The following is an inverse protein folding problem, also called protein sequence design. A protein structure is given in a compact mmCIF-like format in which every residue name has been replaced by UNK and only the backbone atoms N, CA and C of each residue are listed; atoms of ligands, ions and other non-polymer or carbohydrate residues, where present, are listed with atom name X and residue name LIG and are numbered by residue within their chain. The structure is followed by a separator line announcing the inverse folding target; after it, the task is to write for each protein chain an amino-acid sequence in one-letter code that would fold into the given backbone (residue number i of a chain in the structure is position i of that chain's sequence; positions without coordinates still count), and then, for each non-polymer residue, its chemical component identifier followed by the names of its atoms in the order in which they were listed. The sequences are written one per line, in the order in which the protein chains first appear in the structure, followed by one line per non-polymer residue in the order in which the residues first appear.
data_IF_331454761349
#
_entry.id   IF_331454761349
#
_cell.length_a   1.000
_cell.length_b   1.000
_cell.length_c   1.000
_cell.angle_alpha   90.00
_cell.angle_beta   90.00
_cell.angle_gamma   90.00
#
_symmetry.space_group_name_H-M   'P 1'
#
loop_
_entity.id
_entity.type
_entity.pdbx_description
1 polymer ?
#
# COMPACT_ATOMS: atom_id res chain seq x y z
N UNK A 1 -23.49 -26.33 -15.30
CA UNK A 1 -23.05 -25.75 -14.72
C UNK A 1 -21.46 -26.02 -14.97
N UNK A 2 -20.47 -24.74 -15.08
CA UNK A 2 -18.90 -25.45 -15.22
C UNK A 2 -18.78 -26.25 -14.11
N UNK A 3 -17.68 -27.44 -14.58
CA UNK A 3 -17.10 -28.14 -13.51
C UNK A 3 -16.71 -28.14 -13.09
N UNK A 4 -15.72 -28.33 -11.84
CA UNK A 4 -14.49 -27.99 -11.07
C UNK A 4 -13.13 -28.29 -11.74
N UNK A 5 -14.01 -29.93 -13.30
CA UNK A 5 -12.27 -30.02 -13.80
C UNK A 5 -12.06 -28.96 -14.86
N UNK A 6 -13.00 -27.95 -15.01
CA UNK A 6 -13.33 -26.71 -15.83
C UNK A 6 -12.20 -25.30 -15.16
N UNK A 7 -11.56 -25.70 -13.85
CA UNK A 7 -11.71 -24.42 -13.07
C UNK A 7 -10.03 -24.28 -12.93
N UNK A 8 -9.60 -23.30 -12.95
CA UNK A 8 -7.99 -22.91 -13.26
C UNK A 8 -8.07 -22.54 -11.30
N UNK A 9 -6.72 -22.78 -10.94
CA UNK A 9 -6.47 -22.64 -9.93
C UNK A 9 -6.00 -20.90 -9.51
N UNK A 10 -6.21 -20.56 -8.80
CA UNK A 10 -5.49 -19.03 -8.56
C UNK A 10 -4.16 -19.11 -7.88
N UNK A 11 -3.41 -18.15 -8.16
CA UNK A 11 -1.86 -18.24 -7.31
C UNK A 11 -2.25 -18.04 -5.91
N UNK A 12 -1.45 -18.67 -5.02
CA UNK A 12 -1.61 -18.28 -3.50
C UNK A 12 -1.24 -16.49 -3.12
N UNK A 13 -2.25 -15.75 -2.54
CA UNK A 13 -1.65 -14.31 -2.17
C UNK A 13 -0.97 -13.78 -1.20
N UNK A 14 -1.19 -14.63 -0.12
CA UNK A 14 -1.12 -14.62 1.44
C UNK A 14 -0.66 -15.88 2.37
N UNK A 15 0.15 -15.51 3.22
CA UNK A 15 0.88 -17.07 3.84
C UNK A 15 -0.11 -17.39 4.64
N UNK A 16 0.26 -18.36 5.85
CA UNK A 16 -0.99 -18.83 6.72
C UNK A 16 -1.29 -17.94 7.93
N UNK A 17 -0.01 -16.71 8.04
CA UNK A 17 0.04 -15.84 9.12
C UNK A 17 -0.71 -14.82 8.19
N UNK A 18 -1.37 -14.95 7.35
CA UNK A 18 -1.92 -13.91 6.69
C UNK A 18 -1.08 -12.57 6.21
N UNK A 19 0.44 -13.10 5.98
CA UNK A 19 1.26 -11.83 5.29
C UNK A 19 1.27 -12.29 3.39
N UNK A 20 1.39 -11.50 2.88
CA UNK A 20 1.56 -11.49 1.39
C UNK A 20 2.80 -12.17 0.87
N UNK A 21 2.56 -13.04 0.27
CA UNK A 21 3.53 -13.70 -0.77
C UNK A 21 4.38 -13.26 -1.91
N UNK A 22 3.92 -12.41 -2.14
CA UNK A 22 4.45 -11.52 -3.30
C UNK A 22 5.31 -10.51 -2.53
N UNK A 23 6.75 -10.80 -3.94
CA UNK A 23 7.84 -9.89 -3.21
C UNK A 23 7.34 -8.45 -3.57
N UNK A 24 7.72 -7.06 -2.42
CA UNK A 24 8.08 -6.36 -2.81
C UNK A 24 8.86 -5.63 -3.54
N UNK A 25 8.77 -4.29 -4.24
CA UNK A 25 10.12 -3.71 -4.94
C UNK A 25 10.67 -3.03 -3.82
N UNK A 26 12.00 -3.15 -4.07
CA UNK A 26 13.32 -2.88 -2.68
C UNK A 26 12.84 -1.49 -2.67
N UNK A 27 13.24 -1.28 -0.82
CA UNK A 27 12.98 -0.46 -0.31
C UNK A 27 11.47 0.35 0.14
N UNK A 28 10.46 -0.50 -0.85
CA UNK A 28 8.92 -0.38 -0.33
C UNK A 28 8.45 -1.30 0.88
N UNK A 29 8.19 -0.24 2.07
CA UNK A 29 7.58 -0.45 3.17
C UNK A 29 6.11 -0.52 3.05
N UNK A 30 5.60 -1.71 4.08
CA UNK A 30 4.17 -1.70 4.16
C UNK A 30 4.19 -1.38 5.63
N UNK A 31 2.88 -0.51 6.00
CA UNK A 31 2.80 -0.75 7.82
C UNK A 31 1.17 -1.28 8.21
N UNK A 32 0.63 -1.93 8.64
CA UNK A 32 -0.59 -2.07 8.38
C UNK A 32 -0.90 -0.52 9.76
N UNK A 33 -2.19 0.05 9.76
CA UNK A 33 -2.53 1.12 10.47
C UNK A 33 -4.04 0.55 11.13
N UNK A 34 -3.58 0.19 12.49
CA UNK A 34 -4.80 -0.50 13.02
C UNK A 34 -5.91 0.65 13.53
N UNK A 35 -7.40 0.64 13.17
CA UNK A 35 -7.83 1.03 13.45
C UNK A 35 -8.75 0.65 15.44
N UNK A 36 -8.49 1.63 15.73
CA UNK A 36 -9.20 0.88 16.95
C UNK A 36 -10.68 1.89 17.43
N UNK A 37 -11.43 0.89 17.47
CA UNK A 37 -13.01 1.59 17.73
C UNK A 37 -13.42 1.50 19.05
N UNK A 38 -14.44 2.45 19.41
CA UNK A 38 -15.03 2.49 20.97
C UNK A 38 -16.54 2.83 20.69
N UNK A 39 -17.08 3.54 22.07
CA UNK A 39 -17.95 3.76 21.77
C UNK A 39 -18.38 5.59 21.38
N UNK A 40 -17.16 5.97 21.51
CA UNK A 40 -17.15 7.66 20.84
C UNK A 40 -16.69 7.39 19.00
N UNK A 41 -16.39 6.81 18.59
CA UNK A 41 -15.99 6.90 16.96
C UNK A 41 -14.44 5.49 16.99
N UNK A 42 -13.50 6.15 16.42
CA UNK A 42 -12.63 5.76 16.35
C UNK A 42 -11.15 6.28 16.38
N UNK A 43 -9.79 5.57 16.47
CA UNK A 43 -8.79 6.11 16.31
C UNK A 43 -8.03 5.29 15.21
N UNK A 44 -7.08 5.78 14.66
CA UNK A 44 -6.12 5.27 13.76
C UNK A 44 -5.19 6.81 13.49
N UNK A 45 -3.80 6.09 14.21
CA UNK A 45 -2.61 6.64 14.24
C UNK A 45 -2.58 6.88 12.39
N UNK A 46 -2.13 8.25 11.77
CA UNK A 46 -1.92 8.43 10.67
C UNK A 46 -0.12 8.66 10.77
N UNK A 47 0.53 9.23 11.72
CA UNK A 47 1.75 8.59 11.27
C UNK A 47 2.69 8.89 13.07
N UNK A 48 3.87 8.31 13.30
CA UNK A 48 4.51 8.37 14.10
C UNK A 48 6.08 8.52 14.46
N UNK A 49 6.28 9.49 14.39
CA UNK A 49 7.95 9.49 14.20
C UNK A 49 8.76 8.15 14.71
N UNK A 50 8.25 7.52 16.06
CA UNK A 50 8.68 6.27 17.16
C UNK A 50 8.67 5.10 15.89
N UNK A 51 7.71 5.00 14.81
CA UNK A 51 8.10 3.74 14.11
C UNK A 51 8.99 3.26 12.99
N UNK A 52 10.11 4.75 13.34
CA UNK A 52 11.34 4.62 12.79
C UNK A 52 11.17 3.96 11.02
N UNK A 53 9.70 4.17 10.67
CA UNK A 53 9.76 4.06 9.32
C UNK A 53 10.74 5.01 7.91
N UNK A 54 10.84 6.34 8.41
CA UNK A 54 11.62 7.34 7.59
C UNK A 54 12.64 8.17 8.75
N UNK A 55 13.91 8.25 8.48
CA UNK A 55 14.93 8.86 9.41
C UNK A 55 15.04 10.60 8.58
N UNK A 56 14.19 10.77 7.66
CA UNK A 56 13.73 11.99 7.02
C UNK A 56 12.96 12.51 8.00
N UNK A 57 12.83 14.60 8.08
CA UNK A 57 12.33 15.20 8.41
C UNK A 57 10.15 14.86 8.09
N UNK A 58 9.57 15.00 8.90
CA UNK A 58 8.13 15.56 8.52
C UNK A 58 7.86 16.88 7.98
N UNK A 59 7.88 17.76 6.71
CA UNK A 59 7.96 19.02 6.52
C UNK A 59 6.46 19.46 6.14
N UNK A 60 5.97 18.58 5.44
CA UNK A 60 4.57 19.06 5.44
C UNK A 60 3.29 17.89 5.02
N UNK A 61 2.40 18.07 5.26
CA UNK A 61 0.95 16.80 4.80
C UNK A 61 0.29 17.41 4.41
N UNK A 62 -0.54 16.98 3.41
CA UNK A 62 -1.59 16.96 2.56
C UNK A 62 -2.28 15.53 2.28
N UNK A 63 -3.71 16.24 1.99
CA UNK A 63 -4.60 14.93 1.67
C UNK A 63 -5.01 15.01 0.22
N UNK A 64 -5.42 14.57 -0.68
CA UNK A 64 -5.77 14.17 -1.59
C UNK A 64 -6.86 13.33 -1.31
N UNK A 65 -8.18 13.61 -2.59
CA UNK A 65 -9.40 12.44 -2.66
C UNK A 65 -8.61 12.09 -4.77
N UNK A 66 -9.42 11.07 -5.08
CA UNK A 66 -9.36 10.61 -5.94
C UNK A 66 -10.94 9.71 -6.60
N UNK A 67 -11.33 10.59 -7.28
CA UNK A 67 -12.87 10.08 -7.90
C UNK A 67 -12.77 8.70 -8.14
N UNK A 68 -13.77 7.92 -8.34
CA UNK A 68 -14.10 6.97 -8.90
C UNK A 68 -13.78 6.35 -10.27
N UNK A 69 -12.95 5.12 -10.62
CA UNK A 69 -12.65 5.08 -12.64
C UNK A 69 -11.37 6.35 -12.25
N UNK A 70 -10.95 7.51 -11.66
CA UNK A 70 -10.01 8.37 -12.09
C UNK A 70 -8.52 7.53 -12.07
N UNK A 71 -7.18 8.07 -12.57
CA UNK A 71 -6.20 7.52 -12.53
C UNK A 71 -5.67 8.94 -12.24
N UNK A 72 -4.61 8.72 -10.82
CA UNK A 72 -3.65 9.93 -10.73
C UNK A 72 -2.02 9.29 -10.75
N UNK A 73 -1.46 9.39 -11.88
CA UNK A 73 -0.25 9.16 -12.08
C UNK A 73 0.42 9.07 -13.42
N UNK A 74 1.14 8.78 -14.22
CA UNK A 74 2.75 8.10 -12.72
C UNK A 74 2.97 9.37 -12.12
N UNK A 75 3.59 9.08 -11.12
CA UNK A 75 4.62 10.35 -9.69
C UNK A 75 5.97 9.22 -10.23
N UNK A 76 6.98 10.26 -10.20
CA UNK A 76 8.16 9.81 -10.09
C UNK A 76 9.30 10.52 -8.99
N UNK A 77 9.18 10.29 -7.61
CA UNK A 77 10.50 11.44 -7.04
C UNK A 77 11.44 11.37 -7.19
N UNK A 78 12.52 11.65 -7.63
CA UNK A 78 13.81 12.01 -7.42
C UNK A 78 14.75 12.75 -6.21
N UNK A 79 13.78 13.60 -4.97
CA UNK A 79 14.65 14.06 -4.29
C UNK A 79 13.91 13.67 -2.46
N UNK A 80 12.91 12.78 -2.35
CA UNK A 80 12.01 12.55 -1.46
C UNK A 80 10.97 11.85 -1.53
N UNK A 81 10.76 11.01 -0.66
CA UNK A 81 10.20 9.62 -0.67
C UNK A 81 8.55 9.89 -0.39
N UNK A 82 7.54 9.39 -0.71
CA UNK A 82 5.83 10.00 -0.14
C UNK A 82 5.72 8.65 0.88
N UNK A 83 4.93 9.44 1.65
CA UNK A 83 4.43 8.20 3.35
C UNK A 83 3.02 8.41 2.77
N UNK A 84 2.45 7.32 2.36
CA UNK A 84 1.03 7.04 2.04
C UNK A 84 0.13 6.75 3.09
N UNK A 85 -0.54 7.17 3.56
CA UNK A 85 -1.82 6.62 4.35
C UNK A 85 -3.25 6.32 3.65
N UNK A 86 -4.00 5.46 3.48
CA UNK A 86 -4.78 5.73 2.77
C UNK A 86 -6.18 5.48 3.72
N UNK A 87 -6.83 6.98 4.08
CA UNK A 87 -7.79 7.22 4.91
C UNK A 87 -9.24 7.28 4.83
N UNK A 88 -9.69 6.59 3.65
CA UNK A 88 -11.26 6.28 3.59
C UNK A 88 -11.16 6.06 2.03
N UNK A 89 -12.20 5.02 1.58
CA UNK A 89 -12.82 4.16 0.82
C UNK A 89 -12.09 3.02 0.14
N UNK A 90 -11.37 3.07 -1.35
CA UNK A 90 -10.51 2.14 -1.62
C UNK A 90 -9.67 2.68 -3.03
N UNK A 91 -8.41 1.97 -2.98
CA UNK A 91 -7.59 2.65 -4.24
C UNK A 91 -6.49 0.98 -4.27
N UNK A 92 -6.83 1.16 -5.85
CA UNK A 92 -5.32 0.47 -6.68
C UNK A 92 -4.05 1.27 -6.85
N UNK A 93 -3.22 1.07 -5.87
CA UNK A 93 -1.90 1.43 -6.06
C UNK A 93 -1.38 0.89 -6.78
N UNK A 94 -0.16 1.45 -7.80
CA UNK A 94 0.50 0.59 -8.99
C UNK A 94 2.09 1.19 -8.48
N UNK A 95 2.94 0.51 -8.48
CA UNK A 95 4.24 1.38 -8.41
C UNK A 95 5.11 0.01 -9.28
N UNK A 96 5.89 1.01 -9.95
CA UNK A 96 6.75 0.42 -11.00
C UNK A 96 8.05 0.65 -10.98
N UNK A 97 9.01 -0.26 -10.65
CA UNK A 97 10.29 0.29 -10.15
C UNK A 97 11.51 0.05 -11.83
N UNK A 98 11.95 1.07 -12.02
CA UNK A 98 12.74 1.81 -13.29
C UNK A 98 14.34 2.01 -12.73
N UNK A 99 14.67 1.87 -11.31
CA UNK A 99 16.05 2.37 -11.03
C UNK A 99 16.92 1.64 -11.24
N UNK A 100 17.65 2.03 -12.06
CA UNK A 100 19.05 1.69 -12.76
C UNK A 100 19.82 0.52 -11.45
N UNK A 101 20.50 -0.53 -12.06
CA UNK A 101 21.02 -1.52 -10.54
C UNK A 101 19.78 -1.68 -9.58
N UNK A 102 19.04 -1.24 -9.46
CA UNK A 102 18.10 -1.99 -8.54
C UNK A 102 17.72 -3.28 -8.67
N UNK A 103 18.13 -3.97 -8.04
CA UNK A 103 17.51 -5.66 -7.45
C UNK A 103 15.97 -5.99 -8.04
N UNK A 104 15.31 -5.26 -8.03
CA UNK A 104 14.20 -5.26 -8.22
C UNK A 104 13.31 -4.46 -9.57
N UNK A 105 14.58 -4.09 -10.31
CA UNK A 105 13.79 -3.25 -11.55
C UNK A 105 13.52 -4.29 -12.53
N UNK A 106 12.46 -3.62 -13.20
CA UNK A 106 11.54 -4.30 -13.86
C UNK A 106 9.91 -4.69 -12.81
N UNK A 107 10.02 -4.34 -11.75
CA UNK A 107 9.16 -5.75 -11.28
C UNK A 107 7.96 -4.16 -10.56
N UNK A 108 6.58 -4.95 -10.76
CA UNK A 108 5.04 -4.25 -10.53
C UNK A 108 5.07 -4.73 -9.70
N UNK A 109 4.48 -3.73 -8.53
CA UNK A 109 3.70 -4.27 -7.32
C UNK A 109 2.43 -3.62 -7.66
N UNK A 110 0.96 -3.90 -7.44
CA UNK A 110 -0.38 -3.50 -7.58
C UNK A 110 -0.90 -4.11 -6.01
N UNK A 111 -1.06 -3.23 -5.26
CA UNK A 111 -1.43 -3.36 -4.15
C UNK A 111 -3.15 -2.39 -3.65
N UNK A 112 -3.54 -3.43 -3.05
CA UNK A 112 -4.95 -2.85 -2.64
C UNK A 112 -5.53 -2.35 -1.44
N UNK A 113 -5.24 -0.97 -1.29
CA UNK A 113 -6.29 -0.48 0.03
C UNK A 113 -7.32 -0.32 0.44
N UNK A 114 -7.75 -0.26 1.54
CA UNK A 114 -8.82 0.61 1.99
C UNK A 114 -9.25 0.29 3.03
N UNK A 115 -10.47 0.89 3.93
CA UNK A 115 -11.28 0.66 4.95
C UNK A 115 -10.79 -0.33 5.76
N UNK A 116 -11.00 -1.57 5.51
CA UNK A 116 -10.60 -3.03 6.08
C UNK A 116 -8.83 -3.18 6.01
N UNK A 117 -8.13 -2.88 5.48
CA UNK A 117 -6.90 -2.75 5.45
C UNK A 117 -5.72 -1.83 5.30
N UNK A 118 -6.66 -0.45 6.06
CA UNK A 118 -5.32 0.57 5.90
C UNK A 118 -4.29 0.25 6.67
N UNK A 119 -3.24 1.12 5.74
CA UNK A 119 -1.52 0.87 5.67
C UNK A 119 -0.70 2.46 5.31
N UNK A 120 0.38 2.47 5.91
CA UNK A 120 1.04 2.64 5.59
C UNK A 120 2.02 2.40 4.56
N UNK A 121 2.40 3.51 3.35
CA UNK A 121 2.85 3.14 2.26
C UNK A 121 3.78 4.11 2.24
#
# INVERSE_FOLDING_TARGET
MPSLDAATKLPQTVTSKGERVEPLIDGLRIRSATTHPDERGTVCEIYNPAWGLSDEPLVYVYQITIRPQQVKGFLLHRTYTDRLLFSFGTVKVVLYDDREGSPTRGMLNELHFGDHNRAHL
#
